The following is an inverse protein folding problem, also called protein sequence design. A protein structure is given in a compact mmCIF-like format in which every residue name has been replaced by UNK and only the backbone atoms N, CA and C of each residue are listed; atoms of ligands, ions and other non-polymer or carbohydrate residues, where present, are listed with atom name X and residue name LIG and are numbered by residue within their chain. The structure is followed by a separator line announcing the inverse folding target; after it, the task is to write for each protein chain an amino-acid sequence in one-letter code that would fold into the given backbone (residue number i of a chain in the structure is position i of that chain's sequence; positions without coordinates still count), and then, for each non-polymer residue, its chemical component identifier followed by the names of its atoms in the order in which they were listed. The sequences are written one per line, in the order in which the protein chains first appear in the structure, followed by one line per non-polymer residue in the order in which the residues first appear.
data_IF_791758720233
#
_entry.id   IF_791758720233
#
_cell.length_a   1.000
_cell.length_b   1.000
_cell.length_c   1.000
_cell.angle_alpha   90.00
_cell.angle_beta   90.00
_cell.angle_gamma   90.00
#
_symmetry.space_group_name_H-M   'P 1'
#
loop_
_entity.id
_entity.type
_entity.pdbx_description
1 polymer ?
#
# COMPACT_ATOMS: atom_id res chain seq x y z
N UNK A 1 -6.01 -2.46 -24.13
CA UNK A 1 -7.04 -3.21 -24.07
C UNK A 1 -7.13 -2.44 -22.37
N UNK A 2 -8.24 -2.44 -22.11
CA UNK A 2 -8.80 -1.53 -20.64
C UNK A 2 -8.44 -2.71 -19.81
N UNK A 3 -7.66 -1.67 -18.78
CA UNK A 3 -7.67 -2.60 -17.25
C UNK A 3 -7.92 -1.58 -16.05
N UNK A 4 -8.20 -0.72 -16.92
CA UNK A 4 -8.34 0.69 -15.66
C UNK A 4 -9.67 1.10 -15.07
N UNK A 5 -10.80 0.42 -16.00
CA UNK A 5 -11.84 1.11 -15.72
C UNK A 5 -13.44 0.15 -14.77
N UNK A 6 -12.85 -0.61 -13.79
CA UNK A 6 -13.66 -1.24 -13.17
C UNK A 6 -13.66 -1.30 -12.00
N UNK A 7 -12.81 -0.67 -11.35
CA UNK A 7 -12.47 -1.02 -9.96
C UNK A 7 -11.38 -1.39 -9.49
N UNK A 8 -10.28 -1.21 -9.24
CA UNK A 8 -9.16 -2.24 -9.17
C UNK A 8 -9.28 -2.97 -7.93
N UNK A 9 -9.08 -4.30 -8.39
CA UNK A 9 -9.33 -5.22 -7.29
C UNK A 9 -7.76 -5.03 -6.26
N UNK A 10 -8.51 -5.74 -4.88
CA UNK A 10 -7.71 -5.00 -3.93
C UNK A 10 -6.24 -5.17 -4.08
N UNK A 11 -5.77 -5.98 -5.31
CA UNK A 11 -3.88 -5.89 -5.22
C UNK A 11 -3.39 -5.27 -6.30
N UNK A 12 -4.29 -3.87 -6.94
CA UNK A 12 -3.79 -3.14 -7.54
C UNK A 12 -4.24 -1.57 -6.93
N UNK A 13 -4.68 -1.42 -5.61
CA UNK A 13 -4.93 -0.08 -5.11
C UNK A 13 -3.46 -0.20 -4.29
N UNK A 14 -2.59 -1.26 -3.90
CA UNK A 14 -1.74 -0.41 -3.47
C UNK A 14 -0.24 0.26 -4.36
N UNK A 15 -0.78 -0.01 -5.73
CA UNK A 15 0.19 0.52 -6.79
C UNK A 15 -0.60 1.73 -6.83
N UNK A 16 -1.64 2.36 -6.86
CA UNK A 16 -2.51 3.26 -6.66
C UNK A 16 -1.80 4.31 -5.40
N UNK A 17 -1.96 3.58 -4.37
CA UNK A 17 -1.86 4.38 -3.02
C UNK A 17 -0.43 4.70 -3.20
N UNK A 18 0.48 3.56 -3.42
CA UNK A 18 1.90 4.04 -3.04
C UNK A 18 2.67 5.36 -4.21
N UNK A 19 1.80 5.20 -5.84
CA UNK A 19 1.54 6.53 -6.73
C UNK A 19 1.47 7.91 -6.07
N UNK A 20 0.26 7.66 -5.38
CA UNK A 20 -0.41 9.28 -4.79
C UNK A 20 0.93 9.47 -3.45
N UNK A 21 1.21 8.68 -2.74
CA UNK A 21 2.40 9.24 -1.82
C UNK A 21 3.07 9.58 -2.31
N UNK A 22 4.03 9.32 -3.54
CA UNK A 22 5.14 9.77 -4.48
C UNK A 22 4.72 11.07 -4.76
N UNK A 23 3.37 11.12 -5.39
CA UNK A 23 3.17 12.38 -6.19
C UNK A 23 2.69 13.54 -5.07
N UNK A 24 2.45 13.06 -3.70
CA UNK A 24 2.00 14.22 -2.94
C UNK A 24 3.67 14.48 -1.90
N UNK A 25 4.64 13.87 -1.99
CA UNK A 25 5.46 13.77 -1.07
C UNK A 25 6.56 15.10 -2.67
N UNK A 26 6.68 14.55 -3.55
CA UNK A 26 7.87 14.84 -4.81
C UNK A 26 7.09 16.19 -5.57
N UNK A 27 5.85 16.07 -5.76
CA UNK A 27 4.69 16.99 -6.75
C UNK A 27 4.30 17.95 -5.79
N UNK A 28 3.39 17.68 -5.02
CA UNK A 28 3.19 18.86 -3.68
C UNK A 28 4.12 19.40 -2.85
N UNK A 29 5.52 18.46 -2.87
CA UNK A 29 6.31 18.74 -1.78
C UNK A 29 5.79 18.73 -0.29
N UNK A 30 4.90 17.95 -0.10
CA UNK A 30 4.09 17.53 1.04
C UNK A 30 4.69 16.72 1.65
N UNK A 31 5.37 16.63 2.43
CA UNK A 31 6.31 15.78 3.15
C UNK A 31 5.93 15.10 4.59
N UNK A 32 5.07 15.89 4.72
CA UNK A 32 4.03 15.36 6.15
C UNK A 32 3.41 14.86 5.94
N UNK A 33 2.54 15.20 4.91
CA UNK A 33 1.07 13.87 4.58
C UNK A 33 1.66 12.41 3.95
N UNK A 34 2.69 13.16 3.33
CA UNK A 34 3.28 11.51 2.35
C UNK A 34 3.75 11.16 3.16
N UNK A 35 4.59 11.38 4.37
CA UNK A 35 5.25 10.36 5.35
C UNK A 35 3.98 9.73 6.59
N UNK A 36 3.01 10.61 6.69
CA UNK A 36 1.78 9.77 7.43
C UNK A 36 1.21 8.76 6.85
N UNK A 37 0.52 8.71 5.28
CA UNK A 37 -0.08 7.60 3.96
C UNK A 37 1.40 6.88 3.96
N UNK A 38 2.77 6.70 3.89
CA UNK A 38 3.39 5.70 4.12
C UNK A 38 3.78 4.91 5.27
N UNK A 39 3.64 5.74 6.81
CA UNK A 39 3.49 4.81 7.68
C UNK A 39 2.60 4.34 7.95
N UNK A 40 0.92 4.50 7.43
CA UNK A 40 -0.23 3.55 7.35
C UNK A 40 -0.07 2.34 6.55
N UNK A 41 0.41 2.73 5.20
CA UNK A 41 0.87 1.71 5.13
C UNK A 41 1.86 0.70 5.01
N UNK A 42 2.85 0.85 5.96
CA UNK A 42 3.62 0.16 6.84
C UNK A 42 3.07 -0.56 7.39
N UNK A 43 2.25 -0.08 8.67
CA UNK A 43 1.55 -0.65 9.08
C UNK A 43 0.67 -1.83 8.68
N UNK A 44 -0.24 -1.42 7.86
CA UNK A 44 -0.56 -2.63 7.27
C UNK A 44 -0.23 -3.88 6.93
N UNK A 45 1.04 -3.25 6.08
CA UNK A 45 1.83 -4.21 5.58
C UNK A 45 3.02 -5.34 6.43
N UNK A 46 2.91 -4.73 7.61
CA UNK A 46 3.30 -5.38 8.94
C UNK A 46 2.06 -6.04 8.91
N UNK A 47 1.14 -6.06 8.93
CA UNK A 47 0.48 -6.88 9.57
C UNK A 47 0.07 -7.92 8.76
N UNK A 48 0.22 -7.65 7.68
CA UNK A 48 -0.21 -8.72 6.59
C UNK A 48 0.69 -9.48 6.76
N UNK A 49 1.93 -9.52 6.99
CA UNK A 49 3.31 -9.90 6.62
C UNK A 49 3.29 -10.65 8.46
N UNK A 50 2.69 -10.29 9.44
CA UNK A 50 2.57 -10.82 11.00
C UNK A 50 1.27 -12.24 10.85
N UNK A 51 0.29 -11.96 9.65
CA UNK A 51 -0.69 -12.61 9.70
C UNK A 51 0.20 -14.05 8.77
N UNK A 52 0.44 -13.55 7.37
CA UNK A 52 1.24 -14.55 6.67
C UNK A 52 2.49 -15.48 7.42
N UNK A 53 3.41 -14.56 8.39
CA UNK A 53 3.92 -15.41 8.91
C UNK A 53 3.62 -16.66 10.02
N UNK A 54 2.19 -16.12 10.84
CA UNK A 54 1.53 -16.65 11.59
C UNK A 54 0.77 -18.18 10.74
N UNK A 55 0.11 -17.81 9.69
CA UNK A 55 -0.76 -19.02 9.10
C UNK A 55 0.18 -19.56 8.33
N UNK A 56 1.40 -19.18 8.10
CA UNK A 56 2.83 -20.15 7.36
C UNK A 56 3.45 -20.82 8.25
N UNK A 57 3.53 -20.93 9.72
CA UNK A 57 3.55 -21.63 10.80
C UNK A 57 3.09 -22.87 11.72
N UNK A 58 1.64 -22.93 10.75
CA UNK A 58 1.15 -23.25 11.34
C UNK A 58 0.87 -24.90 10.29
N UNK A 59 1.63 -24.59 9.41
CA UNK A 59 1.65 -26.00 8.06
C UNK A 59 3.26 -26.81 8.23
N UNK A 60 4.24 -26.56 9.05
CA UNK A 60 5.03 -26.95 8.70
C UNK A 60 5.38 -28.22 10.58
#
# INVERSE_FOLDING_TARGET
QVYVITGGGPLNSTNVLVYYIYEQAFGQFDFGYAAAAATVLLVVALLLVYIQLRTWGEES
#
